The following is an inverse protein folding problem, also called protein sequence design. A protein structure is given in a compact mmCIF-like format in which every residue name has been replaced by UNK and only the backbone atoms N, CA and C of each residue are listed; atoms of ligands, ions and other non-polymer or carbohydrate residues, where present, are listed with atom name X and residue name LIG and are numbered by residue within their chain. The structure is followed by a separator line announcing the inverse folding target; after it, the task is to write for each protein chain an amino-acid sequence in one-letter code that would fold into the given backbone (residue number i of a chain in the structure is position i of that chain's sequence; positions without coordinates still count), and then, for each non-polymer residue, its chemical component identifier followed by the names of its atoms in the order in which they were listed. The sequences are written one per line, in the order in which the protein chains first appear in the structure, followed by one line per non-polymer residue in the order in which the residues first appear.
data_IF_735743665581
#
_entry.id   IF_735743665581
#
_cell.length_a   1.000
_cell.length_b   1.000
_cell.length_c   1.000
_cell.angle_alpha   90.00
_cell.angle_beta   90.00
_cell.angle_gamma   90.00
#
_symmetry.space_group_name_H-M   'P 1'
#
loop_
_entity.id
_entity.type
_entity.pdbx_description
1 polymer ?
#
# COMPACT_ATOMS: atom_id res chain seq x y z
N UNK A 1 -25.22 5.50 8.04
CA UNK A 1 -23.79 5.68 7.20
C UNK A 1 -22.87 4.55 7.74
N UNK A 2 -22.37 3.52 7.10
CA UNK A 2 -21.44 2.80 7.49
C UNK A 2 -20.22 2.72 7.25
N UNK A 3 -19.27 2.74 7.91
CA UNK A 3 -17.33 3.14 7.03
C UNK A 3 -17.10 1.57 8.25
N UNK A 4 -16.33 1.46 7.05
CA UNK A 4 -15.25 -0.20 7.45
C UNK A 4 -14.06 -0.40 6.35
N UNK A 5 -13.12 0.36 8.32
CA UNK A 5 -11.69 0.10 7.79
C UNK A 5 -11.04 -1.24 7.53
N UNK A 6 -10.12 -1.23 6.77
CA UNK A 6 -9.85 -2.61 6.35
C UNK A 6 -9.73 -3.86 6.53
N UNK A 7 -11.31 -3.72 5.79
CA UNK A 7 -12.57 -4.97 5.83
C UNK A 7 -11.04 -6.43 5.08
N UNK A 8 -10.46 -6.26 4.68
CA UNK A 8 -9.61 -7.68 4.19
C UNK A 8 -8.85 -8.06 4.95
N UNK A 9 -8.22 -7.31 6.54
CA UNK A 9 -7.24 -7.89 7.17
C UNK A 9 -7.81 -8.50 8.26
N UNK A 10 -9.06 -9.00 8.51
CA UNK A 10 -9.83 -10.40 9.11
C UNK A 10 -9.71 -11.95 7.91
N UNK A 11 -9.70 -11.51 6.29
CA UNK A 11 -9.33 -12.75 5.83
C UNK A 11 -7.95 -12.97 5.55
N UNK A 12 -6.97 -11.79 6.46
CA UNK A 12 -5.86 -12.45 5.85
C UNK A 12 -5.45 -13.05 7.03
N UNK A 13 -5.62 -12.99 8.07
CA UNK A 13 -5.51 -13.31 8.80
C UNK A 13 -6.08 -14.92 9.36
N UNK A 14 -7.43 -15.10 8.81
CA UNK A 14 -8.07 -16.38 8.33
C UNK A 14 -7.53 -17.27 7.57
N UNK A 15 -6.72 -16.75 6.53
CA UNK A 15 -5.83 -17.12 5.62
C UNK A 15 -4.56 -17.84 6.48
N UNK A 16 -3.67 -17.28 6.90
CA UNK A 16 -2.76 -17.79 7.57
C UNK A 16 -3.02 -18.61 8.72
N UNK A 17 -4.22 -18.99 9.31
CA UNK A 17 -4.57 -19.52 10.14
C UNK A 17 -5.70 -20.60 10.18
N UNK A 18 -5.74 -20.79 8.41
CA UNK A 18 -6.63 -22.30 8.03
C UNK A 18 -8.27 -22.12 7.75
N UNK A 19 -8.80 -21.03 8.12
CA UNK A 19 -9.76 -20.62 8.21
C UNK A 19 -10.74 -19.87 6.97
N UNK A 20 -9.80 -19.53 6.08
CA UNK A 20 -10.06 -18.70 5.32
C UNK A 20 -11.82 -18.90 4.76
N UNK A 21 -12.13 -19.85 4.11
CA UNK A 21 -13.52 -20.29 3.48
C UNK A 21 -14.50 -19.97 4.79
N UNK A 22 -14.52 -20.02 5.80
CA UNK A 22 -15.74 -19.76 6.86
C UNK A 22 -15.30 -18.30 7.32
N UNK A 23 -14.41 -17.64 7.05
CA UNK A 23 -14.51 -15.84 6.83
C UNK A 23 -14.97 -15.24 5.87
N UNK A 24 -14.63 -15.96 4.64
CA UNK A 24 -15.07 -15.76 3.83
C UNK A 24 -16.83 -15.31 3.43
N UNK A 25 -17.26 -16.41 4.03
CA UNK A 25 -19.16 -16.61 4.49
C UNK A 25 -19.01 -15.87 5.42
N UNK A 26 -18.49 -15.44 6.10
CA UNK A 26 -19.17 -14.65 7.12
C UNK A 26 -19.03 -13.16 6.85
N UNK A 27 -17.91 -12.99 6.04
CA UNK A 27 -17.66 -11.38 5.77
C UNK A 27 -19.06 -11.16 4.35
N UNK A 28 -19.17 -12.29 3.61
CA UNK A 28 -20.16 -11.99 2.67
C UNK A 28 -21.54 -11.92 3.24
N UNK A 29 -21.90 -12.65 4.38
CA UNK A 29 -22.98 -12.74 4.63
C UNK A 29 -23.37 -11.11 5.56
N UNK A 30 -22.24 -10.92 6.22
CA UNK A 30 -22.66 -9.57 6.77
C UNK A 30 -22.69 -8.52 5.64
N UNK A 31 -21.95 -8.38 4.53
CA UNK A 31 -22.05 -7.38 3.24
C UNK A 31 -23.31 -7.62 2.88
N UNK A 32 -24.07 -8.91 3.17
CA UNK A 32 -25.20 -9.15 1.99
C UNK A 32 -26.24 -8.62 2.91
N UNK A 33 -26.24 -8.70 4.26
CA UNK A 33 -27.52 -8.35 5.04
C UNK A 33 -26.91 -6.54 4.93
N UNK A 34 -26.27 -5.70 5.18
CA UNK A 34 -26.11 -4.45 5.33
C UNK A 34 -26.34 -3.64 4.38
N UNK A 35 -25.57 -4.15 3.12
CA UNK A 35 -25.17 -3.30 1.85
C UNK A 35 -26.25 -3.13 0.46
N UNK A 36 -27.23 -4.61 0.55
CA UNK A 36 -27.64 -5.17 -0.41
C UNK A 36 -29.26 -4.36 0.03
N UNK A 37 -29.54 -4.85 0.78
CA UNK A 37 -31.22 -4.51 0.91
C UNK A 37 -31.86 -3.75 1.99
N UNK A 38 -30.92 -2.93 2.46
CA UNK A 38 -30.94 -2.22 3.87
C UNK A 38 -31.46 -0.82 3.70
N UNK A 39 -32.46 -0.26 3.68
CA UNK A 39 -33.63 0.40 3.61
C UNK A 39 -33.09 1.76 4.65
N UNK A 40 -32.35 1.39 5.56
CA UNK A 40 -31.65 2.27 6.80
C UNK A 40 -30.16 2.80 6.07
N UNK A 41 -29.85 2.14 5.49
CA UNK A 41 -28.18 2.50 5.11
C UNK A 41 -28.94 3.88 3.97
N UNK A 42 -27.72 4.88 4.33
CA UNK A 42 -27.39 5.77 3.59
C UNK A 42 -26.51 6.35 2.46
N UNK A 43 -25.51 5.64 3.10
CA UNK A 43 -24.10 5.68 2.61
C UNK A 43 -23.20 4.26 3.11
N UNK A 44 -22.24 3.59 2.34
CA UNK A 44 -21.12 3.36 3.04
C UNK A 44 -19.79 3.23 2.20
N UNK A 45 -18.64 3.29 2.93
CA UNK A 45 -17.50 3.13 2.81
C UNK A 45 -16.75 2.40 3.23
N UNK A 46 -15.88 1.51 2.04
CA UNK A 46 -15.01 0.18 2.47
C UNK A 46 -13.61 0.80 2.15
N UNK A 47 -12.87 0.53 3.25
CA UNK A 47 -10.70 0.44 2.57
C UNK A 47 -10.35 -0.84 3.05
N UNK A 48 -9.59 -0.95 2.09
CA UNK A 48 -8.46 -2.44 2.52
C UNK A 48 -7.14 -2.17 1.03
N UNK A 49 -6.35 -3.07 1.34
CA UNK A 49 -5.22 -3.61 0.95
C UNK A 49 -5.16 -4.22 -0.01
N UNK A 50 -6.03 -5.16 -0.52
CA UNK A 50 -6.05 -5.92 -1.42
C UNK A 50 -7.83 -5.73 -2.14
N UNK A 51 -7.93 -5.73 -3.16
CA UNK A 51 -9.68 -5.67 -3.75
C UNK A 51 -9.42 -7.36 -4.17
N UNK A 52 -10.06 -7.70 -2.88
CA UNK A 52 -10.49 -9.64 -2.94
C UNK A 52 -11.87 -9.76 -3.69
N UNK A 53 -12.17 -9.09 -4.76
CA UNK A 53 -13.10 -8.70 -5.94
C UNK A 53 -13.57 -10.11 -6.23
N UNK A 54 -12.48 -11.08 -6.53
CA UNK A 54 -13.28 -12.51 -7.26
C UNK A 54 -13.07 -13.37 -6.01
N UNK A 55 -12.98 -13.18 -4.49
CA UNK A 55 -13.73 -14.16 -3.86
C UNK A 55 -15.28 -13.53 -4.08
N UNK A 56 -16.09 -14.12 -3.20
CA UNK A 56 -17.80 -14.22 -3.43
C UNK A 56 -18.27 -13.05 -2.58
N UNK A 57 -17.10 -12.24 -1.72
CA UNK A 57 -17.41 -11.01 -0.62
C UNK A 57 -18.41 -9.83 -1.02
N UNK A 58 -18.50 -9.97 -2.33
CA UNK A 58 -18.96 -8.77 -3.04
C UNK A 58 -20.10 -8.94 -4.19
N UNK A 59 -19.75 -10.70 -4.65
CA UNK A 59 -20.66 -11.03 -5.17
C UNK A 59 -22.53 -10.67 -4.95
N UNK A 60 -23.13 -10.12 -5.97
CA UNK A 60 -24.32 -9.32 -5.80
C UNK A 60 -24.77 -8.38 -5.18
N UNK A 61 -23.56 -7.75 -4.60
CA UNK A 61 -23.91 -5.73 -4.16
C UNK A 61 -24.11 -5.40 -5.66
N UNK A 62 -24.71 -3.99 -5.21
CA UNK A 62 -25.22 -3.38 -6.30
C UNK A 62 -24.08 -2.40 -6.42
N UNK A 63 -23.12 -3.06 -7.80
CA UNK A 63 -22.21 -2.02 -8.34
C UNK A 63 -21.55 -0.82 -7.67
N UNK A 64 -20.93 -1.04 -6.62
CA UNK A 64 -20.06 -0.56 -5.53
C UNK A 64 -18.78 0.17 -6.51
N UNK A 65 -18.86 1.59 -5.97
CA UNK A 65 -17.90 2.81 -7.21
C UNK A 65 -16.57 1.92 -6.34
N UNK A 66 -15.60 1.60 -7.24
CA UNK A 66 -14.09 0.75 -6.72
C UNK A 66 -12.79 2.05 -7.00
N UNK A 67 -12.52 2.47 -6.23
CA UNK A 67 -11.27 3.09 -6.02
C UNK A 67 -10.02 3.10 -6.23
N UNK A 68 -8.82 2.62 -6.72
CA UNK A 68 -7.51 2.47 -6.54
C UNK A 68 -6.75 3.38 -6.19
N UNK A 69 -5.22 3.11 -6.16
CA UNK A 69 -4.04 4.03 -6.32
C UNK A 69 -3.67 4.20 -7.13
N UNK A 70 -4.09 4.30 -8.54
CA UNK A 70 -4.13 4.33 -9.67
C UNK A 70 -5.34 5.84 -10.60
N UNK A 71 -6.57 5.49 -9.67
CA UNK A 71 -7.35 6.49 -9.65
C UNK A 71 -6.96 8.23 -9.01
N UNK A 72 -6.70 9.07 -10.48
CA UNK A 72 -6.75 10.48 -9.60
C UNK A 72 -8.07 10.79 -9.16
N UNK A 73 -8.99 10.59 -9.17
CA UNK A 73 -10.36 10.55 -8.09
C UNK A 73 -9.46 10.88 -6.75
N UNK A 74 -9.74 11.35 -5.94
CA UNK A 74 -8.85 11.00 -4.79
C UNK A 74 -7.80 11.29 -4.07
N UNK A 75 -6.54 11.54 -5.31
CA UNK A 75 -5.47 11.03 -5.27
C UNK A 75 -4.77 11.68 -3.96
N UNK A 76 -4.99 12.93 -4.00
CA UNK A 76 -4.66 13.77 -2.68
C UNK A 76 -5.24 13.61 -1.48
N UNK A 77 -6.05 12.96 -1.04
CA UNK A 77 -6.60 12.41 0.24
C UNK A 77 -6.30 11.53 0.89
N UNK A 78 -5.08 10.66 1.19
CA UNK A 78 -5.22 9.76 1.00
C UNK A 78 -3.36 9.47 1.36
N UNK A 79 -2.76 10.86 1.74
CA UNK A 79 -1.50 11.31 2.42
C UNK A 79 -1.81 12.19 2.18
N UNK A 80 -0.53 12.80 2.42
CA UNK A 80 -0.15 14.53 2.59
C UNK A 80 0.23 14.93 1.47
N UNK A 81 -0.19 15.99 0.95
CA UNK A 81 0.43 16.50 -0.35
C UNK A 81 2.36 17.36 0.01
N UNK A 82 3.35 17.75 -1.06
CA UNK A 82 3.93 18.51 -0.68
C UNK A 82 4.03 20.46 0.15
N UNK A 83 2.46 20.71 -0.07
CA UNK A 83 1.87 21.91 0.64
C UNK A 83 1.40 21.83 1.66
N UNK A 84 0.74 20.55 1.99
CA UNK A 84 0.43 20.64 3.76
C UNK A 84 1.55 19.86 4.76
N UNK A 85 2.59 19.38 3.78
CA UNK A 85 4.14 19.01 4.68
C UNK A 85 4.61 20.11 4.76
N UNK A 86 4.64 21.34 4.13
CA UNK A 86 5.52 22.99 3.77
C UNK A 86 5.21 23.24 5.14
N UNK A 87 3.63 23.60 5.50
CA UNK A 87 2.80 24.43 6.32
C UNK A 87 3.20 23.35 7.93
N UNK A 88 2.31 22.15 7.63
CA UNK A 88 3.00 21.44 8.89
C UNK A 88 4.84 21.66 9.68
N UNK A 89 5.39 21.95 8.73
CA UNK A 89 6.89 21.78 8.95
C UNK A 89 6.93 23.47 8.89
N UNK A 90 6.53 24.56 8.61
CA UNK A 90 6.69 26.13 9.29
C UNK A 90 6.08 26.16 10.44
N UNK A 91 4.70 25.18 10.73
CA UNK A 91 3.81 25.58 11.85
C UNK A 91 5.37 24.66 13.61
N UNK A 92 5.74 23.92 13.13
CA UNK A 92 6.65 23.49 14.45
C UNK A 92 8.18 24.36 14.25
N UNK A 93 8.01 24.81 13.31
CA UNK A 93 9.75 25.93 13.07
C UNK A 93 11.03 24.36 12.48
N UNK A 94 10.12 23.66 11.73
CA UNK A 94 11.07 22.45 10.98
C UNK A 94 11.23 22.66 9.53
N UNK A 95 11.08 23.89 8.80
CA UNK A 95 11.05 24.22 7.49
C UNK A 95 12.76 23.32 7.02
N UNK A 96 13.63 23.65 8.08
CA UNK A 96 15.12 23.53 7.66
C UNK A 96 15.33 21.87 7.69
N UNK A 97 14.23 21.06 7.75
CA UNK A 97 14.76 19.44 7.44
C UNK A 97 13.47 18.94 6.32
N UNK A 98 12.95 20.02 5.44
CA UNK A 98 12.37 19.72 4.40
C UNK A 98 12.49 18.65 3.23
N UNK A 99 14.10 18.60 3.09
CA UNK A 99 14.65 17.68 2.27
C UNK A 99 14.54 16.58 3.33
N UNK A 100 15.35 16.50 4.09
CA UNK A 100 14.81 15.10 5.00
C UNK A 100 13.34 14.29 4.83
N UNK A 101 12.62 14.94 4.91
CA UNK A 101 11.21 14.64 5.17
C UNK A 101 10.82 14.12 3.51
N UNK A 102 11.65 15.19 2.41
CA UNK A 102 11.22 14.40 1.04
C UNK A 102 11.73 13.45 0.67
N UNK A 103 13.21 13.05 1.29
CA UNK A 103 14.01 11.97 0.73
C UNK A 103 13.68 10.91 1.38
N UNK A 104 13.27 11.28 2.76
CA UNK A 104 12.59 9.54 3.62
C UNK A 104 11.47 9.23 3.87
N UNK A 105 9.89 10.57 3.41
CA UNK A 105 8.95 10.01 3.74
C UNK A 105 7.91 10.12 2.55
N UNK A 106 8.40 10.94 1.41
CA UNK A 106 7.20 11.17 0.02
C UNK A 106 7.88 9.83 -0.43
N UNK A 107 7.11 10.17 -1.99
CA UNK A 107 7.50 9.24 -3.41
C UNK A 107 6.23 8.27 -3.62
N UNK A 108 4.97 7.94 -2.51
CA UNK A 108 3.87 7.21 -2.52
C UNK A 108 2.89 8.22 -4.02
N UNK A 109 3.31 7.61 -5.26
CA UNK A 109 2.10 7.95 -6.47
C UNK A 109 1.00 8.03 -6.37
N UNK A 110 0.63 8.09 -6.15
CA UNK A 110 -1.61 7.59 -6.04
C UNK A 110 -1.85 8.43 -7.57
N UNK A 111 -2.85 8.04 -8.49
CA UNK A 111 -3.06 8.81 -9.49
C UNK A 111 -2.05 9.62 -10.02
N UNK A 112 -2.20 10.92 -10.52
CA UNK A 112 -1.26 12.10 -10.76
C UNK A 112 -0.56 12.57 -9.65
N UNK A 113 -0.39 12.47 -8.14
CA UNK A 113 -0.11 13.15 -6.96
C UNK A 113 0.49 12.49 -6.62
N UNK A 114 2.02 12.92 -6.03
CA UNK A 114 2.57 12.30 -5.01
C UNK A 114 2.12 12.62 -3.60
N UNK A 115 2.33 11.68 -2.81
CA UNK A 115 2.22 12.05 -1.31
C UNK A 115 3.18 11.21 -0.55
N UNK A 116 3.10 12.06 0.71
CA UNK A 116 4.06 11.96 1.90
C UNK A 116 2.84 10.68 2.70
N UNK A 117 3.70 9.44 3.42
CA UNK A 117 2.67 9.19 4.82
C UNK A 117 2.55 10.01 5.78
N UNK A 118 1.56 10.10 6.03
CA UNK A 118 0.95 11.19 7.28
C UNK A 118 1.53 9.80 8.63
N UNK A 119 1.62 9.04 8.90
CA UNK A 119 2.22 8.28 9.68
C UNK A 119 3.82 9.06 9.82
N UNK A 120 4.32 8.50 9.22
CA UNK A 120 6.20 8.86 8.95
C UNK A 120 6.18 10.06 9.20
N UNK A 121 5.52 11.03 8.55
CA UNK A 121 5.74 12.54 8.57
C UNK A 121 5.06 13.53 10.11
N UNK A 122 4.08 12.67 10.85
CA UNK A 122 3.93 13.36 12.32
C UNK A 122 5.08 12.57 13.23
N UNK A 123 5.03 11.51 12.95
CA UNK A 123 6.34 10.78 14.02
C UNK A 123 7.79 11.75 13.96
N UNK A 124 8.35 11.63 13.24
CA UNK A 124 9.61 12.33 12.24
C UNK A 124 9.26 13.69 12.79
N UNK A 125 8.15 14.27 13.40
CA UNK A 125 8.29 15.88 13.60
C UNK A 125 8.02 16.26 15.12
N UNK A 126 7.26 14.98 15.92
CA UNK A 126 7.12 14.75 16.74
C UNK A 126 8.84 14.58 17.69
N UNK A 127 9.58 13.57 16.51
CA UNK A 127 10.75 13.04 17.28
C UNK A 127 11.96 14.55 16.99
N UNK A 128 11.64 15.21 16.13
CA UNK A 128 12.71 16.49 16.10
C UNK A 128 12.31 17.41 16.97
N UNK A 129 11.31 17.85 17.11
CA UNK A 129 10.72 18.61 18.87
C UNK A 129 11.50 18.19 19.86
N UNK A 130 11.34 16.82 20.07
CA UNK A 130 12.19 16.46 21.46
C UNK A 130 13.53 16.51 21.28
N UNK A 131 14.27 16.33 20.04
CA UNK A 131 15.50 16.14 19.83
C UNK A 131 15.76 16.29 18.15
N UNK A 132 16.64 17.76 18.50
CA UNK A 132 16.40 17.98 17.16
C UNK A 132 17.66 17.97 15.72
N UNK A 133 18.37 16.83 16.36
CA UNK A 133 19.25 16.76 15.88
C UNK A 133 18.76 14.67 15.03
N UNK A 134 17.85 14.51 15.77
CA UNK A 134 17.02 12.96 15.78
C UNK A 134 17.33 12.45 14.10
N UNK A 135 18.26 11.51 13.65
CA UNK A 135 17.82 10.99 12.12
C UNK A 135 16.73 10.29 12.10
N UNK A 136 16.32 10.35 10.48
CA UNK A 136 15.41 9.49 10.04
C UNK A 136 15.23 8.50 10.29
N UNK A 137 14.28 7.34 10.89
CA UNK A 137 14.13 6.27 10.86
C UNK A 137 12.69 5.59 10.33
N UNK A 138 12.83 4.22 10.41
CA UNK A 138 11.65 3.21 9.58
C UNK A 138 10.68 3.90 10.70
N UNK A 139 9.13 4.08 10.72
CA UNK A 139 8.16 4.02 11.27
C UNK A 139 7.26 3.16 11.46
N UNK A 140 7.36 2.81 9.86
CA UNK A 140 6.50 1.92 9.23
C UNK A 140 6.93 0.38 9.33
N UNK A 141 8.27 -0.18 9.85
CA UNK A 141 9.02 -1.19 9.60
C UNK A 141 8.26 -2.49 10.27
N UNK A 142 7.47 -2.04 11.24
CA UNK A 142 6.93 -3.44 11.55
C UNK A 142 6.03 -3.97 10.83
N UNK A 143 4.98 -3.94 10.02
CA UNK A 143 4.15 -4.60 9.51
C UNK A 143 4.68 -5.90 8.51
N UNK A 144 2.84 -6.27 8.66
CA UNK A 144 3.18 -8.01 8.20
C UNK A 144 3.79 -8.37 6.75
N UNK A 145 4.06 -7.33 6.17
CA UNK A 145 4.39 -7.01 5.01
C UNK A 145 5.89 -7.74 4.87
N UNK A 146 6.49 -7.42 5.68
CA UNK A 146 8.09 -7.98 5.94
C UNK A 146 8.24 -9.91 5.62
N UNK A 147 7.53 -10.33 6.19
CA UNK A 147 7.40 -11.74 5.82
C UNK A 147 7.13 -12.07 4.27
N UNK A 148 6.15 -11.11 3.89
CA UNK A 148 6.40 -11.26 2.03
C UNK A 148 7.30 -11.23 1.22
N UNK A 149 8.11 -9.45 1.51
CA UNK A 149 9.44 -9.41 0.66
C UNK A 149 10.29 -11.07 1.19
N UNK A 150 10.28 -11.66 2.49
CA UNK A 150 11.70 -12.41 2.99
C UNK A 150 11.56 -13.62 2.30
N UNK A 151 9.95 -13.94 1.72
CA UNK A 151 9.29 -14.89 0.73
C UNK A 151 9.78 -14.49 -0.65
N UNK A 152 9.30 -13.59 -0.95
CA UNK A 152 10.01 -13.27 -2.23
C UNK A 152 11.72 -13.62 -2.21
N UNK A 153 12.34 -13.53 -1.44
CA UNK A 153 13.43 -12.96 -1.99
C UNK A 153 14.52 -14.23 -1.32
N UNK A 154 14.07 -15.34 -0.79
CA UNK A 154 14.15 -16.48 -0.48
C UNK A 154 13.99 -17.45 -1.98
N UNK A 155 12.82 -17.18 -2.45
CA UNK A 155 12.30 -17.92 -3.20
C UNK A 155 12.67 -17.32 -4.91
N UNK A 156 13.55 -16.06 -5.49
CA UNK A 156 13.59 -15.74 -6.09
C UNK A 156 14.90 -16.09 -7.15
N UNK A 157 14.07 -15.80 -8.30
CA UNK A 157 15.72 -16.75 -9.90
C UNK A 157 16.54 -15.45 -9.66
N UNK A 158 16.82 -15.36 -10.42
CA UNK A 158 18.19 -14.67 -11.08
C UNK A 158 17.49 -13.20 -11.88
N UNK A 159 16.59 -13.49 -11.96
CA UNK A 159 15.66 -12.24 -13.12
C UNK A 159 14.95 -11.80 -11.66
N UNK A 160 14.72 -12.12 -10.89
CA UNK A 160 13.43 -11.07 -9.24
C UNK A 160 14.72 -10.29 -8.65
N UNK A 161 16.24 -11.16 -8.71
CA UNK A 161 17.03 -10.73 -8.16
C UNK A 161 17.91 -9.26 -8.32
N UNK A 162 17.92 -9.35 -9.65
CA UNK A 162 18.37 -8.35 -10.79
C UNK A 162 17.79 -7.33 -10.53
N UNK A 163 15.99 -7.60 -10.69
CA UNK A 163 15.61 -6.64 -10.43
C UNK A 163 15.11 -5.99 -9.30
N UNK A 164 15.21 -6.49 -7.95
CA UNK A 164 15.29 -5.95 -6.71
C UNK A 164 16.45 -5.30 -7.02
N UNK A 165 17.91 -5.79 -7.21
CA UNK A 165 18.92 -4.69 -7.49
C UNK A 165 19.10 -3.57 -7.84
N UNK A 166 18.24 -3.73 -9.05
CA UNK A 166 17.90 -2.66 -9.73
C UNK A 166 17.13 -1.42 -9.21
N UNK A 167 15.82 -2.04 -8.06
CA UNK A 167 15.14 -0.85 -7.54
C UNK A 167 15.68 -0.77 -6.31
N UNK A 168 16.87 -1.32 -5.57
CA UNK A 168 17.67 -1.01 -4.41
C UNK A 168 18.67 0.16 -5.24
N UNK A 169 19.43 0.01 -6.33
CA UNK A 169 20.01 1.23 -7.01
C UNK A 169 19.01 2.44 -6.94
N UNK A 170 17.73 2.35 -6.87
CA UNK A 170 17.10 3.77 -7.43
C UNK A 170 16.49 3.71 -8.85
N UNK A 171 16.49 2.51 -9.47
CA UNK A 171 15.52 2.33 -10.50
C UNK A 171 14.69 2.23 -10.85
N UNK A 172 13.71 1.50 -12.04
CA UNK A 172 12.57 1.27 -12.29
C UNK A 172 12.17 -0.06 -13.14
N UNK A 173 11.56 -1.12 -12.50
CA UNK A 173 11.03 -2.26 -13.22
C UNK A 173 9.74 -1.80 -13.66
N UNK A 174 9.54 -2.68 -14.97
CA UNK A 174 8.19 -2.47 -15.19
C UNK A 174 7.85 -4.31 -15.43
N UNK A 175 6.62 -4.11 -15.02
CA UNK A 175 6.01 -5.50 -14.23
C UNK A 175 4.18 -5.26 -14.95
N UNK A 176 3.32 -6.46 -15.02
CA UNK A 176 2.36 -6.59 -15.04
C UNK A 176 1.09 -6.59 -13.63
N UNK A 177 0.78 -5.38 -13.48
CA UNK A 177 -0.07 -5.31 -11.79
C UNK A 177 -1.41 -6.29 -11.93
N UNK A 178 -1.44 -7.12 -11.46
CA UNK A 178 -3.03 -7.53 -10.75
C UNK A 178 -3.95 -6.41 -9.83
N UNK A 179 -4.79 -5.87 -9.86
CA UNK A 179 -5.15 -5.20 -8.94
C UNK A 179 -6.31 -6.00 -7.76
N UNK A 180 -6.84 -7.13 -8.71
CA UNK A 180 -7.63 -7.85 -7.93
C UNK A 180 -6.52 -9.36 -7.85
N UNK A 181 -6.00 -9.47 -6.45
CA UNK A 181 -5.89 -10.62 -6.24
C UNK A 181 -6.37 -11.36 -4.74
N UNK A 182 -6.66 -12.46 -4.86
CA UNK A 182 -7.10 -13.42 -3.62
C UNK A 182 -5.64 -13.84 -2.70
N UNK A 183 -6.15 -13.68 -1.30
CA UNK A 183 -4.52 -14.17 -0.77
C UNK A 183 -4.33 -15.71 -1.11
N UNK A 184 -5.24 -16.55 -1.82
CA UNK A 184 -4.59 -17.81 -2.29
C UNK A 184 -3.91 -17.83 -3.74
N UNK A 185 -4.14 -16.67 -4.28
CA UNK A 185 -3.04 -16.10 -5.23
C UNK A 185 -1.42 -15.49 -5.39
N UNK A 186 -1.81 -15.12 -3.87
CA UNK A 186 -0.24 -14.42 -3.77
C UNK A 186 0.95 -15.04 -3.81
N UNK A 187 0.65 -16.34 -3.56
CA UNK A 187 1.68 -17.74 -3.07
C UNK A 187 2.27 -18.61 -5.08
N UNK A 188 0.88 -18.21 -5.77
CA UNK A 188 0.96 -18.80 -6.89
C UNK A 188 2.38 -18.65 -7.90
N UNK A 189 2.53 -16.93 -8.15
CA UNK A 189 3.31 -16.66 -8.99
C UNK A 189 4.64 -15.81 -8.45
N UNK A 190 5.45 -15.56 -8.71
CA UNK A 190 6.39 -14.20 -8.31
C UNK A 190 5.91 -12.69 -8.88
N UNK A 191 5.15 -12.99 -9.49
CA UNK A 191 4.39 -11.60 -10.48
C UNK A 191 3.23 -11.02 -9.54
N UNK A 192 2.09 -12.26 -8.74
CA UNK A 192 1.67 -11.65 -8.18
C UNK A 192 2.27 -10.76 -6.72
N UNK A 193 3.60 -11.47 -6.50
CA UNK A 193 4.60 -10.93 -5.26
C UNK A 193 3.95 -9.72 -5.27
N UNK A 194 4.52 -9.22 -7.05
CA UNK A 194 5.01 -7.47 -7.04
C UNK A 194 4.00 -6.70 -7.26
N UNK A 195 2.24 -7.39 -7.74
CA UNK A 195 1.06 -7.11 -7.73
C UNK A 195 1.11 -6.72 -5.78
N UNK A 196 1.17 -7.19 -4.76
CA UNK A 196 1.24 -7.00 -3.58
C UNK A 196 2.22 -5.95 -3.07
N UNK A 197 3.30 -6.04 -3.52
CA UNK A 197 4.50 -5.05 -2.88
C UNK A 197 3.37 -3.53 -3.48
N UNK A 198 3.39 -3.30 -4.99
CA UNK A 198 2.79 -2.62 -5.00
C UNK A 198 1.30 -2.23 -4.36
N UNK A 199 0.26 -2.74 -4.29
CA UNK A 199 -0.82 -2.49 -3.22
C UNK A 199 -0.61 -2.37 -1.52
N UNK A 200 0.69 -3.03 -1.10
CA UNK A 200 1.02 -2.67 0.02
C UNK A 200 1.95 -1.38 0.46
N UNK A 201 2.45 -0.47 -0.86
CA UNK A 201 2.99 0.52 -0.36
C UNK A 201 4.71 0.56 -0.62
N UNK A 202 4.98 -1.14 -0.07
CA UNK A 202 6.31 -1.52 0.03
C UNK A 202 6.91 -1.14 -1.51
N UNK A 203 6.14 -1.21 -2.73
CA UNK A 203 6.54 -0.51 -4.18
C UNK A 203 5.12 0.98 -4.31
N UNK A 204 5.67 1.28 -5.13
CA UNK A 204 5.04 2.86 -5.55
C UNK A 204 5.04 2.38 -7.19
N UNK A 205 4.21 3.27 -8.07
CA UNK A 205 4.36 2.85 -9.68
C UNK A 205 3.26 3.94 -10.48
N UNK A 206 3.80 4.00 -11.80
CA UNK A 206 2.49 4.62 -12.81
C UNK A 206 2.42 3.85 -14.02
N UNK A 207 1.05 3.89 -14.44
CA UNK A 207 1.02 2.69 -15.37
C UNK A 207 1.56 3.43 -16.88
N UNK A 208 1.82 2.57 -17.42
CA UNK A 208 3.17 2.73 -18.75
C UNK A 208 1.93 3.24 -19.75
N UNK A 209 1.70 4.30 -20.19
CA UNK A 209 1.65 5.03 -21.55
C UNK A 209 1.95 3.65 -22.57
N UNK A 210 0.30 3.86 -23.32
CA UNK A 210 0.73 2.99 -24.81
C UNK A 210 0.93 1.70 -24.78
N UNK A 211 1.30 1.30 -23.15
CA UNK A 211 0.58 -0.20 -22.88
C UNK A 211 -0.60 -1.01 -22.11
N UNK A 212 -0.66 -2.04 -21.91
CA UNK A 212 -1.80 -2.94 -21.72
C UNK A 212 -2.14 -1.86 -20.69
N UNK A 213 -3.46 -1.99 -20.12
CA UNK A 213 -3.81 -1.26 -18.72
C UNK A 213 -3.35 -1.34 -17.11
N UNK A 214 -2.46 -2.64 -17.42
CA UNK A 214 -2.63 -3.39 -16.24
C UNK A 214 -0.64 -3.42 -15.95
N UNK A 215 0.01 -2.64 -16.86
CA UNK A 215 1.47 -2.38 -17.38
C UNK A 215 1.79 -1.26 -16.46
N UNK A 216 2.39 -1.37 -15.32
CA UNK A 216 3.09 -0.34 -14.39
C UNK A 216 4.67 -0.40 -14.48
N UNK A 217 5.25 0.72 -14.22
CA UNK A 217 6.59 1.01 -14.00
C UNK A 217 6.54 1.04 -12.73
N UNK A 218 7.45 0.01 -12.01
CA UNK A 218 7.43 0.39 -10.29
C UNK A 218 8.88 0.96 -10.03
N UNK A 219 8.50 1.44 -8.40
CA UNK A 219 10.36 1.80 -8.03
C UNK A 219 10.25 1.90 -6.37
N UNK A 220 10.63 1.91 -5.77
CA UNK A 220 11.01 1.94 -4.10
C UNK A 220 10.56 3.21 -3.99
N UNK A 221 9.61 3.81 -3.01
CA UNK A 221 9.00 5.16 -2.86
C UNK A 221 10.05 5.59 -2.63
N UNK A 222 10.45 5.38 -1.30
CA UNK A 222 11.04 6.39 -0.15
C UNK A 222 12.60 5.90 -0.05
N UNK A 223 13.42 6.71 1.15
CA UNK A 223 14.59 6.14 1.62
C UNK A 223 14.33 5.18 3.05
N UNK A 224 12.90 5.31 3.37
CA UNK A 224 12.18 4.55 4.14
C UNK A 224 12.39 3.23 4.15
N UNK A 225 11.87 2.59 3.45
CA UNK A 225 11.50 1.47 2.10
C UNK A 225 12.54 1.33 1.74
N UNK A 226 13.52 1.99 1.07
CA UNK A 226 14.85 1.26 0.69
C UNK A 226 15.20 0.67 1.79
N UNK A 227 15.64 1.50 2.74
CA UNK A 227 16.14 1.31 3.97
C UNK A 227 15.83 -0.53 4.34
N UNK A 228 14.43 -0.14 4.82
CA UNK A 228 13.75 -1.39 4.95
C UNK A 228 14.08 -3.21 3.87
N UNK A 229 14.30 -2.50 2.48
CA UNK A 229 14.74 -3.49 1.84
C UNK A 229 16.09 -4.17 1.78
N UNK A 230 16.72 -3.12 2.25
CA UNK A 230 18.59 -3.68 2.60
C UNK A 230 18.78 -4.49 3.81
N UNK A 231 17.76 -4.24 4.52
CA UNK A 231 17.75 -4.64 6.15
C UNK A 231 17.23 -6.46 5.54
N UNK A 232 16.32 -6.63 4.32
CA UNK A 232 15.48 -7.66 4.47
C UNK A 232 16.23 -8.50 3.73
N UNK A 233 17.31 -7.72 2.45
CA UNK A 233 18.24 -8.76 2.12
C UNK A 233 19.56 -9.44 2.81
N UNK A 234 19.67 -8.63 3.68
CA UNK A 234 21.00 -8.55 4.39
C UNK A 234 20.85 -10.28 5.71
N UNK A 235 19.68 -10.17 5.95
CA UNK A 235 19.04 -11.37 6.65
C UNK A 235 19.28 -12.88 5.83
#
# INVERSE_FOLDING_TARGET
ILLIDEYDVPLDKAFQRGYYDEMVSLIHSLFDNVLKTNDSLYFAVLTGCLRISRESIFTGLNNPKVHTLSDVRYDEYFGFIDAEVDELLEFYSLSSYKDVFRDWYDGYHFGDTNVYCPWDVINYCDELLAAPSAPPKNYWANTSGNDLIRRMLKNANLTTKNEVEELLNGGQITKRIKQELTYREVDDSIENVWSVLYATGYLTGKHVEQEDADIFRLWIPNGEIRKLFYELVED
#
